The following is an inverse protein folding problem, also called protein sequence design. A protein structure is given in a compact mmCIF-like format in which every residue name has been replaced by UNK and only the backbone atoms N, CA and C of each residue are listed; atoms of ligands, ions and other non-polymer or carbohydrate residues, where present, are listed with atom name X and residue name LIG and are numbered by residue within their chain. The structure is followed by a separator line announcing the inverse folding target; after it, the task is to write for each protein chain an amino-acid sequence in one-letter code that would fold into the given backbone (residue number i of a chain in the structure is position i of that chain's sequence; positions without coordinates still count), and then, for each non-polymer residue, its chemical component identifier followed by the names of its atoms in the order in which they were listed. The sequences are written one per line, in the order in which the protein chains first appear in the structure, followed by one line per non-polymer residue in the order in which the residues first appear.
data_IF_041960872453
#
_entry.id   IF_041960872453
#
_cell.length_a   1.000
_cell.length_b   1.000
_cell.length_c   1.000
_cell.angle_alpha   90.00
_cell.angle_beta   90.00
_cell.angle_gamma   90.00
#
_symmetry.space_group_name_H-M   'P 1'
#
loop_
_entity.id
_entity.type
_entity.pdbx_description
1 polymer ?
#
# COMPACT_ATOMS: atom_id res chain seq x y z
N UNK A 1 -2.37 33.24 10.48
CA UNK A 1 -1.44 32.73 10.17
C UNK A 1 -1.21 31.94 9.76
N UNK A 2 -2.30 30.35 9.36
CA UNK A 2 -2.16 29.74 8.67
C UNK A 2 -1.45 29.08 7.60
N UNK A 3 -1.41 30.12 6.63
CA UNK A 3 -1.64 30.28 5.17
C UNK A 3 0.24 29.91 4.90
N UNK A 4 0.64 30.57 5.89
CA UNK A 4 2.48 30.71 5.12
C UNK A 4 3.01 29.29 5.38
N UNK A 5 2.41 28.24 6.69
CA UNK A 5 2.57 27.09 6.58
C UNK A 5 2.59 25.85 5.75
N UNK A 6 0.66 26.03 4.92
CA UNK A 6 0.51 25.24 4.15
C UNK A 6 1.62 25.52 2.68
N UNK A 7 1.73 26.52 2.35
CA UNK A 7 3.09 27.16 1.01
C UNK A 7 4.42 26.85 1.43
N UNK A 8 4.83 26.81 2.22
CA UNK A 8 6.11 25.89 2.61
C UNK A 8 6.13 24.71 2.85
N UNK A 9 4.82 24.03 3.03
CA UNK A 9 4.85 22.27 2.88
C UNK A 9 4.92 21.97 1.78
N UNK A 10 4.28 22.57 1.13
CA UNK A 10 3.66 22.43 -0.79
C UNK A 10 5.12 22.50 -1.39
N UNK A 11 5.51 23.49 -1.60
CA UNK A 11 6.86 23.99 -1.71
C UNK A 11 8.05 22.78 -2.01
N UNK A 12 8.05 22.43 0.00
CA UNK A 12 9.67 21.49 0.55
C UNK A 12 8.75 19.71 -0.48
N UNK A 13 7.31 19.82 -0.43
CA UNK A 13 6.90 18.33 -1.02
C UNK A 13 7.18 18.35 -2.24
N UNK A 14 7.10 19.40 -3.41
CA UNK A 14 7.01 19.51 -4.80
C UNK A 14 8.64 19.60 -5.27
N UNK A 15 9.54 20.09 -4.65
CA UNK A 15 11.16 19.94 -4.44
C UNK A 15 11.60 18.45 -4.00
N UNK A 16 10.83 17.96 -2.94
CA UNK A 16 11.52 16.55 -2.49
C UNK A 16 11.37 15.22 -3.79
N UNK A 17 9.62 15.81 -4.47
CA UNK A 17 9.19 14.75 -5.60
C UNK A 17 9.99 15.06 -6.78
N UNK A 18 11.22 16.01 -6.90
CA UNK A 18 11.79 15.77 -8.09
C UNK A 18 12.97 14.87 -8.17
N UNK A 19 12.87 14.37 -7.20
CA UNK A 19 14.56 12.97 -6.89
C UNK A 19 13.48 11.70 -6.12
N UNK A 20 12.21 12.06 -6.26
CA UNK A 20 11.72 10.72 -5.49
C UNK A 20 10.72 10.34 -6.64
N UNK A 21 10.84 8.51 -6.78
CA UNK A 21 9.41 7.87 -7.62
C UNK A 21 7.76 8.32 -6.72
N UNK A 22 6.91 8.55 -7.67
CA UNK A 22 6.16 9.05 -7.25
C UNK A 22 5.04 8.55 -6.79
N UNK A 23 4.16 7.57 -6.10
CA UNK A 23 2.96 6.32 -5.82
C UNK A 23 1.65 7.33 -5.50
N UNK A 24 0.74 7.40 -6.63
CA UNK A 24 -0.97 7.47 -6.00
C UNK A 24 -1.76 6.32 -5.95
N UNK A 25 -2.27 6.38 -4.89
CA UNK A 25 -3.16 5.48 -4.93
C UNK A 25 -4.90 5.97 -4.72
N UNK A 26 -5.82 5.44 -5.11
CA UNK A 26 -7.35 5.49 -4.79
C UNK A 26 -7.91 4.58 -4.45
N UNK A 27 -8.69 4.51 -3.20
CA UNK A 27 -9.30 3.44 -2.41
C UNK A 27 -10.63 3.99 -2.06
N UNK A 28 -11.94 2.46 -3.01
CA UNK A 28 -12.93 2.85 -2.00
C UNK A 28 -13.30 1.50 -1.79
N UNK A 29 -14.31 2.10 -0.48
CA UNK A 29 -15.05 0.90 0.07
C UNK A 29 -16.02 0.93 0.62
N UNK A 30 -16.96 -0.11 0.79
CA UNK A 30 -18.83 0.36 0.98
C UNK A 30 -18.50 -1.04 1.89
N UNK A 31 -20.27 -0.64 2.55
CA UNK A 31 -20.41 -2.27 3.35
C UNK A 31 -21.96 -2.67 2.21
N UNK A 32 -22.16 -3.80 2.01
CA UNK A 32 -22.73 -4.32 0.81
C UNK A 32 -24.02 -5.03 2.12
N UNK A 33 -23.94 -5.62 3.03
CA UNK A 33 -25.18 -6.34 3.61
C UNK A 33 -24.43 -6.81 5.16
N UNK A 34 -24.65 -6.29 6.37
CA UNK A 34 -24.30 -6.72 7.69
C UNK A 34 -22.62 -6.37 7.84
N UNK A 35 -22.23 -8.11 7.94
CA UNK A 35 -20.91 -7.76 7.90
C UNK A 35 -20.05 -7.96 6.92
N UNK A 36 -20.59 -7.68 5.82
CA UNK A 36 -19.85 -8.30 4.10
C UNK A 36 -20.19 -6.47 3.18
N UNK A 37 -18.76 -6.56 3.07
CA UNK A 37 -18.49 -5.15 2.43
C UNK A 37 -17.55 -5.30 1.09
N UNK A 38 -16.77 -4.51 0.56
CA UNK A 38 -15.68 -4.43 -0.81
C UNK A 38 -15.14 -3.80 -0.41
N UNK A 39 -13.66 -3.55 -0.78
CA UNK A 39 -12.86 -2.65 -1.05
C UNK A 39 -12.14 -2.59 -2.77
N UNK A 40 -11.98 -1.34 -3.10
CA UNK A 40 -11.75 -1.20 -4.40
C UNK A 40 -10.11 -0.52 -4.20
N UNK A 41 -8.98 -0.79 -5.23
CA UNK A 41 -7.96 -0.08 -4.73
C UNK A 41 -6.90 0.16 -6.15
N UNK A 42 -6.99 1.04 -6.73
CA UNK A 42 -6.39 1.67 -7.72
C UNK A 42 -4.90 2.49 -7.37
N UNK A 43 -4.06 1.91 -8.03
CA UNK A 43 -2.73 1.97 -7.73
C UNK A 43 -1.74 2.84 -9.02
N UNK A 44 -1.01 3.75 -8.70
CA UNK A 44 0.01 3.86 -10.05
C UNK A 44 1.22 4.24 -9.44
N UNK A 45 2.59 3.86 -10.21
CA UNK A 45 3.87 4.37 -9.71
C UNK A 45 4.73 4.38 -10.61
N UNK A 46 4.81 5.94 -10.47
CA UNK A 46 5.47 6.93 -11.70
C UNK A 46 7.09 6.68 -11.18
N UNK A 47 7.76 6.38 -12.27
CA UNK A 47 9.22 6.74 -11.94
C UNK A 47 10.12 7.63 -13.04
N UNK A 48 10.88 8.55 -12.95
CA UNK A 48 11.50 9.24 -13.76
C UNK A 48 10.95 10.14 -15.05
N UNK A 49 9.54 10.33 -14.46
CA UNK A 49 7.96 11.14 -15.06
C UNK A 49 8.08 10.13 -15.98
N UNK A 50 7.95 8.58 -16.03
CA UNK A 50 7.43 7.82 -16.91
C UNK A 50 6.38 6.35 -15.75
N UNK A 51 5.39 6.05 -16.37
CA UNK A 51 4.57 5.01 -15.28
C UNK A 51 5.47 3.71 -15.98
N UNK A 52 5.41 3.15 -14.50
CA UNK A 52 6.00 1.70 -14.75
C UNK A 52 5.11 1.19 -14.30
N UNK A 53 3.99 1.43 -13.12
CA UNK A 53 3.64 0.38 -12.77
C UNK A 53 2.09 0.65 -12.19
N UNK A 54 1.10 -0.25 -12.86
CA UNK A 54 -0.41 0.31 -12.58
C UNK A 54 -0.90 -0.99 -11.73
N UNK A 55 -1.56 -1.46 -10.89
CA UNK A 55 -2.14 -2.15 -10.02
C UNK A 55 -3.94 -1.89 -9.44
N UNK A 56 -4.98 -2.59 -10.12
CA UNK A 56 -6.29 -2.76 -9.60
C UNK A 56 -6.78 -3.86 -9.02
N UNK A 57 -7.09 -3.81 -7.22
CA UNK A 57 -7.64 -4.50 -6.80
C UNK A 57 -8.85 -4.22 -6.35
N UNK A 58 -9.41 -5.87 -6.51
CA UNK A 58 -11.04 -5.50 -6.14
C UNK A 58 -10.92 -6.77 -4.54
N UNK A 59 -11.56 -6.91 -3.58
CA UNK A 59 -11.83 -7.58 -2.16
C UNK A 59 -13.55 -7.31 -2.33
N UNK A 60 -13.56 -8.59 -2.05
CA UNK A 60 -15.24 -8.51 -1.32
C UNK A 60 -14.44 -9.21 0.58
N UNK A 61 -15.00 -8.17 1.32
CA UNK A 61 -14.66 -7.95 3.01
C UNK A 61 -15.38 -8.56 3.62
N UNK A 62 -15.17 -9.33 4.74
CA UNK A 62 -15.94 -10.33 5.74
C UNK A 62 -15.49 -9.52 7.41
N UNK A 63 -16.19 -8.73 8.19
CA UNK A 63 -15.99 -8.47 9.62
C UNK A 63 -16.58 -9.45 10.14
N UNK A 64 -15.59 -10.41 10.26
CA UNK A 64 -15.64 -11.55 11.28
C UNK A 64 -16.10 -11.22 12.78
N UNK A 65 -15.33 -10.25 13.27
CA UNK A 65 -15.18 -9.49 14.93
C UNK A 65 -15.38 -8.07 14.52
N UNK A 66 -15.10 -7.04 15.46
CA UNK A 66 -15.29 -5.73 15.80
C UNK A 66 -13.44 -5.35 15.69
N UNK A 67 -12.79 -6.88 15.37
CA UNK A 67 -11.29 -6.22 15.56
C UNK A 67 -10.48 -7.52 13.94
N UNK A 68 -11.45 -8.12 13.42
CA UNK A 68 -10.60 -9.00 12.74
C UNK A 68 -11.82 -8.82 11.17
N UNK A 69 -10.86 -8.72 9.94
CA UNK A 69 -11.63 -8.74 8.80
C UNK A 69 -10.74 -9.50 7.93
N UNK A 70 -11.94 -10.35 7.24
CA UNK A 70 -10.91 -11.24 6.25
C UNK A 70 -11.39 -10.71 5.00
N UNK A 71 -11.01 -10.59 3.91
CA UNK A 71 -10.88 -10.65 2.78
C UNK A 71 -10.37 -11.22 1.64
N UNK A 72 -11.18 -11.67 0.38
CA UNK A 72 -10.67 -12.39 -0.83
C UNK A 72 -10.98 -11.36 -2.07
N UNK A 73 -9.96 -11.22 -2.72
CA UNK A 73 -10.42 -11.48 -4.05
C UNK A 73 -8.96 -11.26 -5.27
N UNK A 74 -8.88 -10.51 -6.36
CA UNK A 74 -8.17 -10.56 -7.21
C UNK A 74 -7.46 -8.99 -7.83
N UNK A 75 -6.28 -9.28 -7.61
CA UNK A 75 -5.12 -7.97 -8.20
C UNK A 75 -4.99 -8.18 -9.90
N UNK A 76 -4.76 -7.39 -10.47
CA UNK A 76 -4.54 -7.17 -11.57
C UNK A 76 -3.36 -6.03 -11.90
N UNK A 77 -2.54 -6.45 -12.50
CA UNK A 77 -0.94 -5.49 -12.44
C UNK A 77 -0.64 -5.28 -14.01
N UNK A 78 0.26 -4.08 -14.17
CA UNK A 78 0.50 -3.82 -15.24
C UNK A 78 2.13 -3.43 -14.63
N UNK A 79 3.05 -4.03 -15.21
CA UNK A 79 4.11 -3.37 -14.82
C UNK A 79 5.38 -3.35 -16.02
N UNK A 80 5.82 -2.18 -16.63
CA UNK A 80 6.26 -2.04 -17.60
C UNK A 80 7.69 -2.56 -17.32
N UNK A 81 8.12 -3.44 -18.34
CA UNK A 81 9.52 -3.92 -18.34
C UNK A 81 10.91 -3.34 -19.12
N UNK A 82 11.99 -3.95 -19.32
CA UNK A 82 13.23 -2.99 -19.43
C UNK A 82 12.97 -2.94 -20.91
N UNK A 83 11.95 -3.29 -22.25
CA UNK A 83 11.79 -2.87 -23.14
C UNK A 83 10.93 -2.03 -23.63
N UNK A 84 9.86 -1.39 -21.73
CA UNK A 84 9.38 -0.14 -22.73
C UNK A 84 7.66 -1.13 -22.66
N UNK A 85 7.44 -2.33 -23.03
CA UNK A 85 6.27 -3.09 -22.90
C UNK A 85 5.77 -3.42 -21.44
N UNK A 86 4.33 -3.26 -21.08
CA UNK A 86 3.84 -3.60 -20.31
C UNK A 86 3.57 -5.18 -20.31
N UNK A 87 3.77 -5.86 -19.33
CA UNK A 87 3.63 -7.09 -18.74
C UNK A 87 2.46 -7.34 -17.70
N UNK A 88 1.08 -8.15 -17.98
CA UNK A 88 0.27 -8.72 -17.53
C UNK A 88 0.39 -9.76 -16.34
N UNK A 89 0.07 -8.87 -14.98
CA UNK A 89 -0.06 -10.33 -13.91
C UNK A 89 -1.67 -10.53 -13.58
N UNK A 90 -1.98 -11.46 -13.23
CA UNK A 90 -3.15 -11.76 -12.34
C UNK A 90 -2.52 -12.24 -10.97
N UNK A 91 -3.53 -11.80 -9.82
CA UNK A 91 -3.02 -12.25 -8.58
C UNK A 91 -4.39 -12.41 -7.91
N UNK A 92 -4.74 -13.50 -7.54
CA UNK A 92 -5.88 -14.21 -6.41
C UNK A 92 -5.23 -13.85 -5.17
N UNK A 93 -6.09 -13.02 -4.08
CA UNK A 93 -5.06 -12.13 -2.78
C UNK A 93 -6.49 -12.68 -1.86
N UNK A 94 -5.76 -12.84 -0.65
CA UNK A 94 -6.58 -13.20 0.48
C UNK A 94 -5.90 -12.21 1.64
N UNK A 95 -6.85 -11.79 2.17
CA UNK A 95 -6.02 -10.86 3.64
C UNK A 95 -7.07 -11.22 5.03
N UNK A 96 -5.79 -10.96 5.98
CA UNK A 96 -6.67 -10.90 7.34
C UNK A 96 -5.99 -9.65 7.88
N UNK A 97 -7.12 -9.15 8.25
CA UNK A 97 -6.56 -7.60 9.20
C UNK A 97 -7.07 -7.84 10.69
N UNK A 98 -6.37 -7.61 11.26
CA UNK A 98 -6.52 -7.47 12.80
C UNK A 98 -6.50 -5.70 13.03
N UNK A 99 -7.67 -5.38 13.77
CA UNK A 99 -6.83 -4.06 14.37
C UNK A 99 -7.25 -3.82 15.94
N UNK A 100 -6.37 -3.59 16.50
CA UNK A 100 -6.39 -3.63 17.81
C UNK A 100 -7.64 -2.11 18.55
N UNK A 101 -8.23 -2.44 19.63
CA UNK A 101 -8.92 -0.90 20.05
C UNK A 101 -8.06 0.04 20.15
N UNK A 102 -8.33 1.04 20.08
CA UNK A 102 -7.73 2.07 20.19
C UNK A 102 -7.10 2.43 21.88
N UNK A 103 -6.16 2.29 22.23
CA UNK A 103 -5.39 2.67 23.46
C UNK A 103 -4.88 4.31 23.12
N UNK A 104 -5.01 5.02 24.34
CA UNK A 104 -4.08 6.32 24.69
C UNK A 104 -3.83 7.27 23.06
N UNK A 105 -4.92 7.25 22.66
CA UNK A 105 -5.19 7.53 20.85
C UNK A 105 -4.41 6.87 20.53
N UNK A 106 -3.99 5.65 20.13
CA UNK A 106 -3.19 4.97 19.31
C UNK A 106 -3.79 4.24 19.16
N UNK A 107 -4.09 3.39 17.88
CA UNK A 107 -4.28 1.99 16.77
C UNK A 107 -3.07 1.63 16.70
N UNK A 108 -3.40 0.09 16.25
CA UNK A 108 -2.28 -0.84 15.60
C UNK A 108 -3.27 -1.80 14.64
N UNK A 109 -2.91 -2.06 13.78
CA UNK A 109 -3.29 -2.72 12.16
C UNK A 109 -2.29 -3.59 11.62
N UNK A 110 -2.59 -5.09 11.72
CA UNK A 110 -1.74 -6.01 11.51
C UNK A 110 -2.65 -6.31 10.59
N UNK A 111 -1.66 -6.52 9.14
CA UNK A 111 -3.06 -7.33 8.02
C UNK A 111 -1.43 -8.30 7.62
N UNK A 112 -1.82 -9.85 7.07
CA UNK A 112 -1.30 -11.10 6.62
C UNK A 112 -2.06 -10.53 5.31
N UNK A 113 -1.10 -10.63 3.80
CA UNK A 113 -1.85 -10.51 3.07
C UNK A 113 -0.99 -12.09 2.11
N UNK A 114 -2.12 -12.80 1.60
CA UNK A 114 -1.65 -13.89 0.72
C UNK A 114 -1.66 -13.62 -0.93
N UNK A 115 -0.75 -13.78 -1.98
CA UNK A 115 -0.90 -13.82 -3.20
C UNK A 115 -0.79 -14.91 -3.82
N UNK A 116 -1.30 -15.32 -5.25
CA UNK A 116 -0.99 -16.26 -5.82
C UNK A 116 -0.46 -15.34 -7.37
N UNK A 117 0.26 -15.36 -7.47
CA UNK A 117 1.20 -14.95 -9.09
C UNK A 117 1.40 -15.21 -9.90
N UNK A 118 0.54 -15.03 -10.94
CA UNK A 118 0.69 -15.16 -12.51
C UNK A 118 1.21 -14.80 -13.26
N UNK A 119 2.14 -14.57 -13.74
CA UNK A 119 2.81 -13.80 -14.64
C UNK A 119 2.67 -13.97 -16.29
N UNK A 120 2.50 -13.24 -17.24
CA UNK A 120 1.65 -13.79 -18.54
C UNK A 120 3.14 -13.91 -19.59
N UNK A 121 3.79 -14.79 -19.86
CA UNK A 121 5.16 -14.56 -20.75
C UNK A 121 6.21 -14.80 -19.74
N UNK A 122 6.89 -14.64 -18.56
CA UNK A 122 7.78 -15.26 -17.87
C UNK A 122 7.97 -16.51 -16.87
N UNK A 123 6.96 -16.93 -17.27
CA UNK A 123 6.99 -18.22 -16.35
C UNK A 123 5.93 -19.18 -16.01
N UNK A 124 5.69 -20.58 -16.57
CA UNK A 124 4.49 -21.18 -16.23
C UNK A 124 4.23 -21.35 -15.24
N UNK A 125 5.51 -21.31 -14.27
CA UNK A 125 4.88 -21.50 -12.60
C UNK A 125 4.63 -20.32 -11.89
N UNK A 126 3.00 -21.10 -11.09
CA UNK A 126 2.71 -19.85 -10.09
C UNK A 126 3.45 -19.56 -8.92
N UNK A 127 3.85 -18.20 -8.52
CA UNK A 127 4.62 -17.71 -8.01
C UNK A 127 4.16 -17.16 -6.39
N UNK A 128 3.98 -17.69 -4.93
CA UNK A 128 3.50 -17.40 -4.01
C UNK A 128 4.12 -16.41 -3.33
N UNK A 129 3.39 -15.11 -3.10
CA UNK A 129 3.77 -14.18 -2.07
C UNK A 129 3.05 -14.03 -0.96
N UNK A 130 4.20 -13.66 0.33
CA UNK A 130 3.14 -13.52 1.51
C UNK A 130 3.99 -12.08 1.92
N UNK A 131 3.00 -11.56 2.68
CA UNK A 131 3.18 -9.63 3.33
C UNK A 131 2.70 -10.26 3.86
N UNK A 132 2.99 -8.98 5.45
CA UNK A 132 2.84 -9.06 6.59
C UNK A 132 3.59 -7.60 7.13
N UNK A 133 2.15 -6.96 6.82
CA UNK A 133 2.05 -5.23 7.34
C UNK A 133 1.58 -4.80 9.12
N UNK A 134 2.58 -4.30 9.75
CA UNK A 134 2.19 -3.93 10.54
C UNK A 134 2.20 -2.30 10.66
N UNK A 135 0.84 -1.53 10.59
CA UNK A 135 0.78 0.19 10.71
C UNK A 135 0.32 0.31 12.52
N UNK A 136 1.04 1.41 12.48
CA UNK A 136 0.53 2.65 13.78
C UNK A 136 -0.20 3.73 13.63
N UNK A 137 -1.21 4.24 14.19
CA UNK A 137 -1.54 5.79 13.68
C UNK A 137 -1.90 6.03 15.35
N UNK A 138 -1.83 7.42 15.23
CA UNK A 138 -2.21 8.56 16.43
C UNK A 138 -3.39 9.33 16.19
N UNK A 139 -4.41 9.20 16.58
CA UNK A 139 -5.37 10.04 16.62
C UNK A 139 -5.14 11.71 17.41
N UNK A 140 -4.50 12.86 16.99
CA UNK A 140 -4.82 13.55 17.19
C UNK A 140 -5.51 14.91 17.27
N UNK A 141 -6.72 14.91 18.10
CA UNK A 141 -7.57 15.36 18.39
C UNK A 141 -8.06 16.76 17.88
N UNK A 142 -7.10 17.66 18.22
CA UNK A 142 -7.07 19.08 17.73
C UNK A 142 -6.96 19.61 16.80
N UNK A 143 -6.05 18.83 16.27
CA UNK A 143 -5.82 19.47 14.38
C UNK A 143 -6.19 18.45 13.36
N UNK A 144 -7.33 17.25 13.55
CA UNK A 144 -7.75 16.31 12.44
C UNK A 144 -7.08 15.74 11.37
N UNK A 145 -5.92 15.98 12.11
CA UNK A 145 -4.82 14.85 11.47
C UNK A 145 -3.84 13.84 12.60
N UNK A 146 -3.67 12.66 11.76
CA UNK A 146 -3.49 11.74 12.26
C UNK A 146 -2.21 10.87 11.29
N UNK A 147 -0.96 11.19 12.41
CA UNK A 147 0.16 10.76 11.94
C UNK A 147 0.15 9.06 12.04
N UNK A 148 1.21 8.43 10.98
CA UNK A 148 0.79 6.96 11.60
C UNK A 148 2.37 6.87 10.43
N UNK A 149 2.96 5.39 10.70
CA UNK A 149 3.97 4.91 10.42
C UNK A 149 3.63 3.17 10.60
N UNK A 150 3.99 2.70 9.15
CA UNK A 150 4.16 1.04 8.94
C UNK A 150 5.13 0.77 8.70
N UNK A 151 5.67 -0.68 8.50
CA UNK A 151 6.32 -1.90 8.46
C UNK A 151 5.60 -2.55 7.60
N UNK A 152 6.34 -3.15 6.08
CA UNK A 152 5.82 -4.24 5.56
C UNK A 152 6.45 -5.16 4.94
N UNK A 153 6.38 -6.15 5.17
CA UNK A 153 7.71 -7.13 5.08
C UNK A 153 7.27 -8.08 4.02
N UNK A 154 7.48 -8.46 3.07
CA UNK A 154 7.23 -9.46 1.73
C UNK A 154 8.21 -10.97 1.76
N UNK A 155 7.52 -11.92 1.49
CA UNK A 155 8.27 -13.00 1.47
C UNK A 155 7.34 -14.02 0.10
N UNK A 156 8.43 -14.15 -0.53
CA UNK A 156 8.64 -14.46 -1.71
C UNK A 156 8.76 -16.01 -1.71
N UNK A 157 7.85 -17.07 -2.21
CA UNK A 157 8.28 -18.65 -2.63
C UNK A 157 8.47 -18.77 -3.82
N UNK A 158 9.37 -19.91 -4.09
CA UNK A 158 9.64 -19.60 -6.20
C UNK A 158 9.59 -21.47 -5.67
N UNK A 159 9.01 -22.19 -6.41
CA UNK A 159 8.51 -23.70 -6.72
C UNK A 159 9.68 -24.83 -6.89
N UNK A 160 10.86 -24.15 -7.24
CA UNK A 160 12.28 -24.90 -7.57
C UNK A 160 13.37 -24.19 -7.25
N UNK A 161 13.17 -22.94 -6.40
CA UNK A 161 15.02 -22.94 -6.03
C UNK A 161 15.49 -22.77 -4.22
N UNK A 162 15.84 -24.08 -4.30
CA UNK A 162 16.21 -24.20 -2.54
C UNK A 162 16.73 -23.99 -1.80
N UNK A 163 17.63 -22.76 -2.66
CA UNK A 163 18.86 -22.01 -1.53
C UNK A 163 18.18 -20.53 -1.50
N UNK A 164 17.15 -20.27 -2.11
CA UNK A 164 16.75 -18.38 -1.69
C UNK A 164 16.64 -18.38 -0.70
N UNK A 165 16.80 -17.12 0.57
CA UNK A 165 16.23 -16.48 1.36
C UNK A 165 14.73 -15.97 0.84
N UNK A 166 13.53 -16.55 1.68
CA UNK A 166 12.14 -16.29 1.12
C UNK A 166 11.97 -14.83 1.47
N UNK A 167 12.33 -13.97 2.18
CA UNK A 167 12.38 -12.99 2.18
C UNK A 167 12.94 -12.04 0.84
N UNK A 168 11.87 -10.93 0.59
CA UNK A 168 12.03 -10.75 -0.53
C UNK A 168 11.99 -9.08 -0.80
N UNK A 169 11.49 -8.69 0.16
CA UNK A 169 11.65 -7.07 0.10
C UNK A 169 10.93 -6.67 1.76
N UNK A 170 11.37 -5.14 2.20
CA UNK A 170 10.87 -4.45 3.45
C UNK A 170 10.18 -2.94 2.88
N UNK A 171 9.37 -2.64 3.75
CA UNK A 171 9.18 -1.04 2.99
C UNK A 171 8.82 -0.69 4.43
N UNK A 172 8.97 0.47 4.63
CA UNK A 172 8.79 1.27 5.63
C UNK A 172 8.25 2.62 5.55
N UNK A 173 6.89 3.48 6.06
CA UNK A 173 6.65 4.60 5.62
C UNK A 173 6.26 5.10 6.93
N UNK A 174 6.16 6.90 6.68
CA UNK A 174 5.92 7.35 7.84
C UNK A 174 4.73 8.45 6.60
N UNK A 175 3.87 8.68 7.80
CA UNK A 175 2.52 9.75 7.19
C UNK A 175 2.05 10.64 8.09
N UNK A 176 0.86 11.07 7.21
CA UNK A 176 -0.03 11.89 7.94
C UNK A 176 -1.33 11.68 7.33
N UNK A 177 -2.74 11.56 8.08
CA UNK A 177 -4.03 11.23 7.26
C UNK A 177 -4.64 12.18 8.05
N UNK A 178 -5.61 13.15 7.14
CA UNK A 178 -6.13 14.19 7.28
C UNK A 178 -7.78 13.93 6.50
N UNK A 179 -8.43 14.71 6.75
CA UNK A 179 -9.67 14.78 6.06
C UNK A 179 -10.06 16.38 5.15
N UNK A 180 -9.53 16.06 3.57
CA UNK A 180 -9.03 17.46 2.91
C UNK A 180 -10.38 18.50 2.80
N UNK A 181 -11.95 17.94 2.89
CA UNK A 181 -12.90 18.53 2.58
C UNK A 181 -13.75 18.24 3.79
N UNK A 182 -13.50 19.06 5.16
CA UNK A 182 -14.97 18.87 6.06
C UNK A 182 -16.02 18.56 6.24
N UNK A 183 -16.65 19.04 5.11
CA UNK A 183 -18.46 18.41 4.88
C UNK A 183 -18.26 17.20 4.15
N UNK A 184 -17.31 16.27 3.90
CA UNK A 184 -17.49 15.33 3.35
C UNK A 184 -16.55 14.19 4.15
N UNK A 185 -17.53 14.10 5.23
CA UNK A 185 -16.87 13.23 6.63
C UNK A 185 -15.80 12.03 6.16
N UNK A 186 -16.36 11.01 4.99
CA UNK A 186 -15.93 9.77 4.19
C UNK A 186 -14.97 9.89 3.59
N UNK A 187 -14.33 11.10 3.36
CA UNK A 187 -13.15 11.56 2.45
C UNK A 187 -12.03 11.71 3.03
N UNK A 188 -10.89 10.64 3.05
CA UNK A 188 -9.77 10.46 3.89
C UNK A 188 -8.45 10.55 2.72
N UNK A 189 -7.39 11.48 3.37
CA UNK A 189 -6.38 11.68 2.31
C UNK A 189 -5.00 11.68 3.39
N UNK A 190 -4.24 10.57 2.12
CA UNK A 190 -3.01 10.18 3.23
C UNK A 190 -1.55 11.08 2.71
N UNK A 191 -0.88 11.43 2.94
CA UNK A 191 0.62 11.72 2.24
C UNK A 191 1.55 10.79 3.45
N UNK A 192 2.30 10.52 2.64
CA UNK A 192 3.38 9.61 3.19
C UNK A 192 5.14 9.81 2.58
N UNK A 193 5.66 9.61 3.13
CA UNK A 193 7.40 8.89 2.42
C UNK A 193 7.74 7.93 2.57
N UNK A 194 7.93 7.28 1.91
CA UNK A 194 8.07 5.59 1.97
C UNK A 194 9.41 4.97 1.47
N UNK A 195 10.11 4.32 2.00
CA UNK A 195 11.42 3.86 1.76
C UNK A 195 11.05 1.97 1.45
N UNK A 196 11.36 1.69 0.39
CA UNK A 196 11.20 0.28 -0.09
C UNK A 196 12.69 -0.16 -0.09
N UNK A 197 13.55 -1.41 0.24
CA UNK A 197 14.63 -2.34 0.27
C UNK A 197 14.19 -2.75 -0.11
N UNK A 198 14.77 -3.80 -1.28
CA UNK A 198 14.71 -4.74 -2.33
C UNK A 198 15.93 -5.69 -2.17
N UNK A 199 15.63 -6.90 -1.82
CA UNK A 199 16.76 -7.99 -2.03
C UNK A 199 17.05 -8.62 -3.49
N UNK A 200 18.39 -7.59 -3.71
CA UNK A 200 19.26 -8.01 -5.13
C UNK A 200 19.26 -10.05 -4.87
N UNK A 201 18.23 -10.62 -5.43
CA UNK A 201 18.64 -12.16 -6.13
C UNK A 201 20.35 -12.32 -6.03
N UNK A 202 20.81 -11.33 -6.98
CA UNK A 202 22.20 -11.63 -7.20
C UNK A 202 23.37 -10.79 -6.69
N UNK A 203 22.93 -9.89 -6.01
CA UNK A 203 23.82 -9.02 -5.19
C UNK A 203 23.75 -9.28 -3.81
N UNK A 204 24.50 -9.35 -2.69
CA UNK A 204 23.92 -9.02 -1.12
C UNK A 204 23.42 -8.31 -0.84
N UNK A 205 23.49 -6.99 -1.64
CA UNK A 205 23.61 -5.71 -1.25
C UNK A 205 21.86 -5.30 -1.23
N UNK A 206 21.21 -4.28 -0.47
CA UNK A 206 20.08 -3.75 -0.11
C UNK A 206 19.70 -2.65 -1.06
N UNK A 207 19.19 -2.54 -2.17
CA UNK A 207 19.03 -1.35 -3.32
C UNK A 207 17.47 -0.60 -2.88
N UNK A 208 17.65 0.58 -1.94
CA UNK A 208 16.80 1.37 -1.34
C UNK A 208 16.51 2.05 -2.75
N UNK A 209 15.01 2.05 -2.86
CA UNK A 209 13.93 2.99 -3.68
C UNK A 209 13.24 4.05 -2.57
N UNK A 210 13.30 5.07 -2.72
CA UNK A 210 12.02 5.84 -2.00
C UNK A 210 10.97 6.77 -3.14
N UNK A 211 10.01 6.88 -2.18
CA UNK A 211 8.57 7.09 -3.00
C UNK A 211 8.11 8.04 -2.05
N UNK A 212 6.91 9.68 -2.46
CA UNK A 212 6.18 10.38 -2.33
C UNK A 212 4.88 9.59 -2.80
N UNK A 213 4.23 9.37 -1.61
CA UNK A 213 2.87 8.74 -1.86
C UNK A 213 1.75 9.59 -1.46
N UNK A 214 0.84 9.46 -2.05
CA UNK A 214 -0.84 10.05 -1.97
C UNK A 214 -1.43 8.84 -2.24
N UNK A 215 -2.76 8.90 -0.66
CA UNK A 215 -3.97 7.64 -1.10
C UNK A 215 -4.75 8.92 -0.87
N UNK A 216 -5.76 8.47 -1.27
CA UNK A 216 -7.10 9.04 -1.51
C UNK A 216 -7.87 7.84 -0.91
N UNK A 217 -8.90 7.72 -0.01
CA UNK A 217 -10.09 7.19 0.49
C UNK A 217 -11.43 7.31 0.63
N UNK A 218 -12.41 6.75 0.00
CA UNK A 218 -13.59 7.34 0.39
C UNK A 218 -14.69 6.00 0.80
N UNK A 219 -15.17 6.16 1.61
CA UNK A 219 -16.21 5.10 2.21
C UNK A 219 -17.50 5.83 1.65
N UNK A 220 -18.21 4.30 1.98
CA UNK A 220 -19.84 4.66 1.63
C UNK A 220 -20.91 3.63 1.89
#
# INVERSE_FOLDING_TARGET
MPLRISVTFAIAFFSAASFANVWIKGVAEGDIRNDFGFTFEQEVKIDERQLYNEESLLLLTWKVSPWVKLAAGSRFVFERNDIGRFDHEFRPTFDAIFSSPEFLTMKLDLRARFEMRKKERTSPYLRQRSRLRLRTSWNVTDFKISPFAFEEAFFSFKQNDETRNCFDRLRSAVGVSFKPVPAIDDLQCLLFYMVQHGVDSHASEWDPTSFIGIEMRYSF
#
